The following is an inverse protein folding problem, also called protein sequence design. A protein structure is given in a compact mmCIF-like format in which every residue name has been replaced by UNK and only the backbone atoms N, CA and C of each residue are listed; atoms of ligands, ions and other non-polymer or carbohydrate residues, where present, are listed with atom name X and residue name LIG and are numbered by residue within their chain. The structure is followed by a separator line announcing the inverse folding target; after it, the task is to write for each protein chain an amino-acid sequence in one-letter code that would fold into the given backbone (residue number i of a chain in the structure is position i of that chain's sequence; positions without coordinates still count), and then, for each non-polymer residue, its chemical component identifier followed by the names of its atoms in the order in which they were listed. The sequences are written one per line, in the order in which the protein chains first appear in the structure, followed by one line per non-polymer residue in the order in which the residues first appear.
data_IF_410830609187
#
_entry.id   IF_410830609187
#
_cell.length_a   1.000
_cell.length_b   1.000
_cell.length_c   1.000
_cell.angle_alpha   90.00
_cell.angle_beta   90.00
_cell.angle_gamma   90.00
#
_symmetry.space_group_name_H-M   'P 1'
#
loop_
_entity.id
_entity.type
_entity.pdbx_description
1 polymer ?
#
# COMPACT_ATOMS: atom_id res chain seq x y z
N UNK A 1 19.84 18.82 -39.89
CA UNK A 1 19.11 19.42 -38.80
C UNK A 1 18.56 18.78 -38.35
N UNK A 2 19.48 18.31 -37.36
CA UNK A 2 18.44 17.95 -35.90
C UNK A 2 17.89 18.63 -35.16
N UNK A 3 16.28 18.07 -35.59
CA UNK A 3 15.53 18.97 -34.23
C UNK A 3 15.20 18.78 -33.16
N UNK A 4 15.97 19.82 -32.27
CA UNK A 4 15.63 19.66 -30.74
C UNK A 4 14.78 19.34 -30.04
N UNK A 5 14.65 18.14 -29.94
CA UNK A 5 13.01 17.79 -28.82
C UNK A 5 13.25 18.83 -27.30
N UNK A 6 12.82 19.89 -27.81
CA UNK A 6 12.36 20.76 -26.39
C UNK A 6 11.68 19.82 -25.08
N UNK A 7 12.54 19.60 -24.52
CA UNK A 7 11.95 18.72 -22.95
C UNK A 7 10.99 19.51 -22.84
N UNK A 8 9.66 19.39 -22.45
CA UNK A 8 8.71 19.90 -22.30
C UNK A 8 8.99 19.68 -20.80
N UNK A 9 8.61 21.29 -20.43
CA UNK A 9 8.23 21.74 -18.84
C UNK A 9 7.40 20.79 -17.85
N UNK A 10 7.48 20.41 -16.83
CA UNK A 10 6.39 19.70 -16.11
C UNK A 10 5.78 20.84 -15.79
N UNK A 11 4.28 20.94 -16.06
CA UNK A 11 3.30 21.53 -15.70
C UNK A 11 2.65 22.31 -14.38
N UNK A 12 2.46 23.50 -14.05
CA UNK A 12 2.52 23.78 -12.56
C UNK A 12 1.48 23.59 -12.27
N UNK A 13 0.81 23.95 -10.54
CA UNK A 13 -0.60 23.63 -10.04
C UNK A 13 -1.40 24.61 -10.96
N UNK A 14 -0.74 25.71 -11.11
CA UNK A 14 -1.90 27.35 -11.43
C UNK A 14 -1.90 26.99 -12.77
N UNK A 15 -0.60 26.71 -13.76
CA UNK A 15 -1.08 26.20 -15.19
C UNK A 15 -1.95 25.30 -15.41
N UNK A 16 -2.11 23.90 -14.69
CA UNK A 16 -2.62 22.98 -14.93
C UNK A 16 -4.59 23.72 -14.11
N UNK A 17 -4.37 24.56 -13.35
CA UNK A 17 -6.37 25.36 -13.16
C UNK A 17 -6.42 25.71 -14.25
N UNK A 18 -5.78 26.82 -14.59
CA UNK A 18 -6.09 27.15 -16.07
C UNK A 18 -6.45 26.75 -17.27
N UNK A 19 -5.96 25.55 -17.45
CA UNK A 19 -6.38 24.41 -18.31
C UNK A 19 -7.72 23.93 -18.22
N UNK A 20 -8.09 23.80 -16.97
CA UNK A 20 -9.00 22.84 -16.06
C UNK A 20 -10.54 24.38 -16.40
N UNK A 21 -9.88 25.30 -16.11
CA UNK A 21 -11.30 26.38 -16.29
C UNK A 21 -11.79 26.14 -17.43
N UNK A 22 -10.36 26.58 -18.78
CA UNK A 22 -10.96 26.82 -20.20
C UNK A 22 -11.75 25.28 -20.79
N UNK A 23 -11.33 24.57 -19.97
CA UNK A 23 -12.10 23.14 -20.48
C UNK A 23 -13.48 23.50 -19.25
N UNK A 24 -13.75 23.82 -18.71
CA UNK A 24 -14.76 24.17 -17.98
C UNK A 24 -15.70 25.25 -19.22
N UNK A 25 -15.30 26.33 -19.55
CA UNK A 25 -15.77 27.31 -20.09
C UNK A 25 -15.72 26.69 -21.89
N UNK A 26 -15.61 25.58 -22.41
CA UNK A 26 -16.19 25.21 -23.33
C UNK A 26 -16.76 23.68 -23.70
N UNK A 27 -17.77 24.13 -24.53
CA UNK A 27 -18.55 22.93 -24.81
C UNK A 27 -17.14 21.24 -24.95
N UNK A 28 -18.23 20.66 -23.84
CA UNK A 28 -17.30 19.31 -23.91
C UNK A 28 -18.21 18.07 -24.73
N UNK A 29 -18.48 17.97 -26.07
CA UNK A 29 -18.77 17.71 -27.19
C UNK A 29 -17.32 16.96 -27.82
N UNK A 30 -17.50 15.54 -28.09
CA UNK A 30 -17.04 14.53 -29.55
C UNK A 30 -15.91 13.58 -28.60
N UNK A 31 -15.78 12.94 -29.87
CA UNK A 31 -15.28 11.30 -29.23
C UNK A 31 -14.23 11.32 -28.80
N UNK A 32 -13.12 12.76 -28.62
CA UNK A 32 -11.61 12.39 -27.89
C UNK A 32 -12.27 12.64 -26.62
N UNK A 33 -13.16 13.81 -25.66
CA UNK A 33 -13.22 13.87 -24.58
C UNK A 33 -14.15 12.35 -23.94
N UNK A 34 -15.18 11.49 -24.64
CA UNK A 34 -15.36 10.59 -23.88
C UNK A 34 -14.12 9.29 -23.91
N UNK A 35 -13.77 9.46 -24.92
CA UNK A 35 -12.36 8.20 -24.52
C UNK A 35 -11.39 8.86 -23.74
N UNK A 36 -11.09 10.17 -23.07
CA UNK A 36 -10.24 10.38 -21.85
C UNK A 36 -11.07 10.21 -20.89
N UNK A 37 -12.46 10.20 -20.85
CA UNK A 37 -13.28 9.87 -19.51
C UNK A 37 -13.31 8.54 -19.54
N UNK A 38 -13.58 7.60 -20.26
CA UNK A 38 -13.62 6.09 -20.42
C UNK A 38 -11.98 5.24 -19.97
N UNK A 39 -11.11 6.27 -20.42
CA UNK A 39 -9.81 5.83 -20.33
C UNK A 39 -9.42 6.12 -18.74
N UNK A 40 -9.89 7.46 -18.07
CA UNK A 40 -9.82 7.28 -16.72
C UNK A 40 -10.55 6.65 -16.05
N UNK A 41 -11.85 6.03 -16.24
CA UNK A 41 -13.05 5.06 -15.41
C UNK A 41 -11.89 3.44 -15.34
N UNK A 42 -11.42 3.76 -16.86
CA UNK A 42 -10.93 2.14 -16.93
C UNK A 42 -9.83 1.59 -16.05
N UNK A 43 -8.81 2.81 -15.97
CA UNK A 43 -7.43 2.97 -14.98
C UNK A 43 -7.96 2.77 -14.08
N UNK A 44 -9.16 3.59 -13.36
CA UNK A 44 -9.56 3.18 -11.51
C UNK A 44 -10.02 1.98 -11.27
N UNK A 45 -10.31 1.37 -12.39
CA UNK A 45 -10.70 0.26 -12.21
C UNK A 45 -9.59 -0.86 -12.45
N UNK A 46 -8.92 -0.75 -13.04
CA UNK A 46 -7.33 -1.41 -13.67
C UNK A 46 -5.79 -1.41 -12.01
N UNK A 47 -4.85 -2.61 -12.35
CA UNK A 47 -4.32 -2.70 -11.28
C UNK A 47 -2.64 -2.29 -12.73
N UNK A 48 -2.58 -0.74 -12.97
CA UNK A 48 -1.65 -0.47 -13.71
C UNK A 48 -0.19 -1.17 -13.30
N UNK A 49 0.72 -1.81 -14.46
CA UNK A 49 2.24 -2.18 -14.22
C UNK A 49 2.99 -0.37 -14.50
N UNK A 50 2.84 0.10 -15.61
CA UNK A 50 3.63 1.39 -15.98
C UNK A 50 3.33 2.61 -15.14
N UNK A 51 4.73 3.34 -14.61
CA UNK A 51 4.93 3.98 -13.66
C UNK A 51 3.86 5.46 -14.05
N UNK A 52 3.86 5.87 -15.08
CA UNK A 52 3.12 6.82 -15.59
C UNK A 52 1.58 6.77 -15.52
N UNK A 53 0.98 5.43 -15.65
CA UNK A 53 -0.07 5.18 -15.05
C UNK A 53 -0.21 5.19 -13.64
N UNK A 54 0.33 4.04 -13.23
CA UNK A 54 0.24 3.94 -11.78
C UNK A 54 -0.02 5.44 -11.18
N UNK A 55 0.57 6.75 -11.43
CA UNK A 55 0.43 8.37 -11.02
C UNK A 55 -0.61 8.68 -11.15
N UNK A 56 -0.88 8.98 -12.83
CA UNK A 56 -2.01 9.38 -12.93
C UNK A 56 -3.55 8.09 -12.61
N UNK A 57 -3.35 7.25 -12.04
CA UNK A 57 -4.38 6.51 -11.27
C UNK A 57 -4.43 7.02 -10.01
N UNK A 58 -3.31 6.99 -9.53
CA UNK A 58 -3.53 7.42 -7.85
C UNK A 58 -3.66 8.98 -7.74
N UNK A 59 -3.39 10.30 -8.15
CA UNK A 59 -4.02 11.32 -8.84
C UNK A 59 -5.38 11.13 -8.38
N UNK A 60 -6.01 10.29 -9.67
CA UNK A 60 -7.66 10.09 -9.90
C UNK A 60 -8.44 9.66 -8.79
N UNK A 61 -7.54 9.06 -8.02
CA UNK A 61 -7.83 8.47 -6.53
C UNK A 61 -8.50 9.51 -5.51
N UNK A 62 -7.15 10.35 -5.29
CA UNK A 62 -6.96 11.34 -4.93
C UNK A 62 -8.23 12.15 -4.83
N UNK A 63 -8.12 12.54 -5.97
CA UNK A 63 -9.49 13.77 -6.74
C UNK A 63 -10.89 12.85 -6.32
N UNK A 64 -11.21 11.49 -6.57
CA UNK A 64 -12.59 10.80 -6.52
C UNK A 64 -12.64 10.94 -5.04
N UNK A 65 -11.45 10.80 -4.05
CA UNK A 65 -11.85 10.86 -3.02
C UNK A 65 -12.29 12.14 -2.37
N UNK A 66 -11.76 13.21 -2.69
CA UNK A 66 -11.35 14.44 -1.95
C UNK A 66 -12.64 15.34 -2.37
N UNK A 67 -12.85 15.53 -4.34
CA UNK A 67 -13.97 16.40 -4.97
C UNK A 67 -14.72 15.71 -5.56
N UNK A 68 -14.30 14.43 -5.79
CA UNK A 68 -16.02 13.61 -6.31
C UNK A 68 -15.36 13.02 -7.83
N UNK A 69 -16.28 12.38 -8.53
CA UNK A 69 -16.17 12.40 -9.90
C UNK A 69 -16.67 12.70 -11.19
N UNK A 70 -17.15 14.35 -10.69
CA UNK A 70 -17.31 15.10 -11.57
C UNK A 70 -15.58 15.88 -11.94
N UNK A 71 -14.97 15.90 -10.92
CA UNK A 71 -13.64 16.34 -11.25
C UNK A 71 -12.49 15.59 -11.92
N UNK A 72 -12.79 14.15 -11.33
CA UNK A 72 -11.77 12.97 -12.11
C UNK A 72 -12.01 13.20 -13.62
N UNK A 73 -13.59 13.51 -14.29
CA UNK A 73 -13.74 13.78 -15.58
C UNK A 73 -13.36 14.92 -15.94
N UNK A 74 -13.55 15.89 -15.13
CA UNK A 74 -12.54 17.53 -15.89
C UNK A 74 -11.28 17.24 -15.94
N UNK A 75 -10.48 16.38 -14.75
CA UNK A 75 -9.36 16.22 -14.98
C UNK A 75 -9.02 15.33 -15.98
N UNK A 76 -9.18 14.15 -16.35
CA UNK A 76 -9.05 12.97 -17.50
C UNK A 76 -9.70 14.27 -18.53
N UNK A 77 -10.27 14.71 -18.78
CA UNK A 77 -10.53 15.88 -19.97
C UNK A 77 -9.63 17.16 -19.81
N UNK A 78 -8.82 17.86 -19.13
CA UNK A 78 -8.93 19.07 -19.36
C UNK A 78 -7.19 18.67 -19.04
N UNK A 79 -6.81 17.64 -18.63
CA UNK A 79 -5.23 17.77 -18.57
C UNK A 79 -5.07 15.80 -19.41
N UNK A 80 -5.19 15.07 -19.11
CA UNK A 80 -5.55 13.55 -19.44
C UNK A 80 -4.30 13.13 -18.73
N UNK A 81 -4.01 11.84 -18.78
CA UNK A 81 -2.80 10.96 -18.81
C UNK A 81 -1.17 11.89 -18.49
N UNK A 82 -1.21 12.09 -19.71
CA UNK A 82 -0.16 12.24 -19.85
C UNK A 82 0.64 13.59 -19.31
N UNK A 83 -0.14 14.52 -19.18
CA UNK A 83 -0.05 16.24 -18.23
C UNK A 83 0.29 15.60 -16.46
N UNK A 84 -0.62 14.58 -16.33
CA UNK A 84 -0.72 14.86 -14.68
C UNK A 84 0.43 13.40 -14.37
N UNK A 85 0.68 12.62 -14.88
CA UNK A 85 1.94 12.31 -15.27
C UNK A 85 3.33 12.68 -14.98
N UNK A 86 3.40 13.97 -15.62
CA UNK A 86 4.57 14.68 -15.87
C UNK A 86 4.91 15.53 -14.95
N UNK A 87 3.57 16.18 -14.27
CA UNK A 87 3.52 16.73 -13.23
C UNK A 87 4.38 16.32 -12.14
N UNK A 88 5.30 16.97 -11.38
CA UNK A 88 5.67 16.58 -10.13
C UNK A 88 5.10 16.40 -9.05
N UNK A 89 5.52 16.03 -7.88
CA UNK A 89 4.41 15.56 -6.64
C UNK A 89 4.14 16.73 -5.84
N UNK A 90 4.44 17.82 -6.08
CA UNK A 90 4.41 19.08 -5.25
C UNK A 90 3.14 19.37 -6.03
N UNK A 91 3.25 20.25 -7.40
CA UNK A 91 2.34 20.70 -8.09
C UNK A 91 1.05 19.48 -8.24
N UNK A 92 0.91 18.42 -8.10
CA UNK A 92 -0.14 17.55 -7.89
C UNK A 92 -0.88 17.63 -6.53
N UNK A 93 -0.21 17.41 -5.81
CA UNK A 93 -1.09 18.09 -4.46
C UNK A 93 -1.06 19.24 -4.25
N UNK A 94 -0.78 20.56 -4.72
CA UNK A 94 -1.13 22.26 -4.98
C UNK A 94 -2.92 21.89 -5.76
N UNK A 95 -2.28 21.34 -7.02
CA UNK A 95 -3.54 21.19 -7.87
C UNK A 95 -4.63 20.66 -6.90
N UNK A 96 -4.94 19.19 -6.11
CA UNK A 96 -5.63 18.89 -5.32
C UNK A 96 -6.22 20.02 -4.42
N UNK A 97 -5.32 20.67 -3.90
CA UNK A 97 -5.63 21.70 -3.28
C UNK A 97 -6.25 22.34 -3.25
N UNK A 98 -6.19 22.97 -4.77
CA UNK A 98 -7.12 24.11 -5.75
C UNK A 98 -8.39 23.33 -5.82
N UNK A 99 -8.40 22.11 -6.26
CA UNK A 99 -9.86 21.42 -6.77
C UNK A 99 -10.66 21.35 -5.31
N UNK A 100 -9.88 21.30 -4.30
CA UNK A 100 -10.76 21.05 -3.15
C UNK A 100 -11.36 22.47 -2.53
N UNK A 101 -10.37 23.14 -2.61
CA UNK A 101 -11.27 25.11 -2.42
C UNK A 101 -12.34 25.20 -3.10
N UNK A 102 -12.14 24.15 -4.62
CA UNK A 102 -13.39 24.90 -5.71
C UNK A 102 -14.80 23.80 -5.75
N UNK A 103 -14.35 23.22 -4.86
CA UNK A 103 -16.10 22.23 -4.12
C UNK A 103 -17.03 22.69 -4.15
N UNK A 104 -18.02 22.94 -4.90
CA UNK A 104 -19.59 23.45 -4.93
C UNK A 104 -19.60 24.35 -5.52
N UNK A 105 -18.38 25.10 -6.32
CA UNK A 105 -18.65 25.95 -7.51
C UNK A 105 -19.53 25.52 -8.46
N UNK A 106 -20.86 26.37 -8.93
CA UNK A 106 -21.49 26.14 -10.15
C UNK A 106 -21.48 25.75 -11.39
N UNK A 107 -19.95 25.60 -11.86
CA UNK A 107 -19.10 25.88 -12.61
C UNK A 107 -19.41 23.94 -13.27
N UNK A 108 -20.11 23.44 -13.01
CA UNK A 108 -19.80 21.91 -12.78
C UNK A 108 -21.40 21.44 -13.77
N UNK A 109 -22.12 21.78 -13.89
CA UNK A 109 -23.52 21.71 -14.07
C UNK A 109 -23.25 20.84 -15.58
N UNK A 110 -22.20 21.42 -16.94
CA UNK A 110 -22.17 20.88 -18.07
C UNK A 110 -21.24 19.63 -18.06
N UNK A 111 -20.80 19.11 -16.93
CA UNK A 111 -20.31 17.75 -16.68
C UNK A 111 -21.33 16.98 -16.36
N UNK A 112 -22.01 17.08 -15.55
CA UNK A 112 -22.93 15.90 -14.88
C UNK A 112 -23.17 14.96 -15.79
N UNK A 113 -23.65 15.27 -17.34
CA UNK A 113 -24.13 14.29 -18.05
C UNK A 113 -23.14 13.50 -18.53
N UNK A 114 -21.95 13.41 -18.18
CA UNK A 114 -20.53 13.33 -19.03
C UNK A 114 -20.25 11.97 -17.85
N UNK A 115 -20.27 11.93 -16.56
CA UNK A 115 -20.28 11.42 -15.38
C UNK A 115 -20.74 9.62 -15.74
N UNK A 116 -19.57 8.98 -15.79
CA UNK A 116 -19.55 7.52 -15.64
C UNK A 116 -20.55 7.31 -14.45
N UNK A 117 -22.11 6.56 -14.57
CA UNK A 117 -22.54 5.97 -13.42
C UNK A 117 -21.46 5.01 -12.86
N UNK A 118 -20.71 4.13 -12.69
CA UNK A 118 -19.61 3.25 -12.84
C UNK A 118 -18.48 4.06 -11.46
N UNK A 119 -18.45 5.52 -12.14
CA UNK A 119 -17.24 6.71 -11.27
C UNK A 119 -17.92 6.91 -9.91
N UNK A 120 -19.20 7.04 -9.65
CA UNK A 120 -20.31 7.27 -8.38
C UNK A 120 -20.36 6.20 -7.80
N UNK A 121 -19.97 4.89 -8.21
CA UNK A 121 -20.29 3.76 -7.47
C UNK A 121 -19.04 3.15 -7.21
N UNK A 122 -17.87 3.82 -7.51
CA UNK A 122 -16.64 3.51 -6.94
C UNK A 122 -16.17 4.18 -5.53
N UNK A 123 -16.47 3.27 -4.40
CA UNK A 123 -16.20 3.37 -2.92
C UNK A 123 -14.80 3.69 -2.79
N UNK A 124 -14.29 5.15 -2.28
CA UNK A 124 -12.81 5.68 -2.37
C UNK A 124 -12.66 5.70 -0.13
N UNK A 125 -11.81 5.43 0.55
CA UNK A 125 -11.89 5.20 1.83
C UNK A 125 -11.69 6.95 1.94
N UNK A 126 -12.08 7.92 3.01
CA UNK A 126 -12.16 9.08 3.09
C UNK A 126 -10.60 9.38 3.38
N UNK A 127 -9.83 8.90 4.35
CA UNK A 127 -8.73 8.47 4.74
C UNK A 127 -7.56 7.95 3.47
N UNK A 128 -6.71 8.78 3.09
CA UNK A 128 -5.46 8.20 2.50
C UNK A 128 -4.84 6.83 3.31
N UNK A 129 -4.27 6.15 2.04
CA UNK A 129 -3.52 4.82 2.36
C UNK A 129 -2.59 5.05 3.69
N UNK A 130 -2.91 4.25 5.24
CA UNK A 130 -1.95 4.73 6.56
C UNK A 130 -0.64 4.38 5.65
N UNK A 131 0.29 5.01 5.62
CA UNK A 131 2.05 4.67 5.12
C UNK A 131 2.82 4.23 6.18
N UNK A 132 3.25 3.62 6.38
CA UNK A 132 4.42 3.60 7.44
C UNK A 132 5.32 4.45 7.62
N UNK A 133 5.53 4.43 8.96
CA UNK A 133 6.38 5.94 9.16
C UNK A 133 7.74 5.61 8.71
N UNK A 134 8.74 6.31 9.33
CA UNK A 134 9.95 6.73 8.94
C UNK A 134 10.63 5.61 10.40
N UNK A 135 11.55 5.11 9.94
CA UNK A 135 12.20 4.17 11.27
C UNK A 135 12.42 4.51 12.29
N UNK A 136 12.67 6.22 12.56
CA UNK A 136 13.19 6.81 13.72
C UNK A 136 11.95 7.06 14.72
N UNK A 137 10.73 6.96 14.27
CA UNK A 137 9.61 7.46 14.75
C UNK A 137 8.84 5.58 15.34
N UNK A 138 9.94 4.82 15.42
CA UNK A 138 9.65 3.32 16.35
C UNK A 138 10.66 3.45 17.78
N UNK A 139 9.90 3.06 18.76
CA UNK A 139 11.09 1.89 19.60
C UNK A 139 11.37 0.85 19.04
N UNK A 140 12.54 0.17 18.87
CA UNK A 140 12.55 -0.89 18.36
C UNK A 140 13.00 -2.30 19.06
N UNK A 141 12.14 -3.09 19.74
CA UNK A 141 12.56 -4.22 20.12
C UNK A 141 13.17 -5.51 19.87
N UNK A 142 14.23 -5.64 20.06
CA UNK A 142 15.00 -6.89 19.13
C UNK A 142 15.45 -8.46 19.76
N UNK A 143 15.30 -8.31 21.40
CA UNK A 143 15.71 -9.32 22.17
C UNK A 143 14.35 -9.90 22.44
N UNK A 144 13.77 -10.65 21.54
CA UNK A 144 12.27 -11.70 22.44
C UNK A 144 13.16 -12.87 23.50
N UNK A 145 12.39 -12.99 24.67
CA UNK A 145 12.84 -13.92 25.82
C UNK A 145 12.16 -15.25 25.01
N UNK A 146 12.84 -16.26 24.94
CA UNK A 146 12.97 -16.96 24.12
C UNK A 146 11.83 -18.78 24.99
N UNK A 147 12.47 -18.27 26.28
CA UNK A 147 11.73 -19.68 27.20
C UNK A 147 10.80 -18.64 28.16
N UNK A 148 10.01 -18.35 27.38
CA UNK A 148 8.50 -17.49 27.73
C UNK A 148 7.45 -18.60 27.03
N UNK A 149 6.84 -19.48 28.00
CA UNK A 149 5.23 -19.60 27.28
C UNK A 149 4.57 -19.20 27.02
N UNK A 150 4.73 -17.35 26.76
CA UNK A 150 3.79 -16.58 25.80
C UNK A 150 4.37 -16.58 24.27
N UNK A 151 5.53 -17.03 24.08
CA UNK A 151 6.25 -17.66 22.72
C UNK A 151 5.57 -18.09 22.04
N UNK A 152 4.91 -19.73 22.39
CA UNK A 152 4.70 -20.28 21.77
C UNK A 152 2.89 -20.44 21.76
N UNK A 153 2.53 -19.34 22.50
CA UNK A 153 0.91 -18.78 22.82
C UNK A 153 0.40 -17.89 21.48
N UNK A 154 1.73 -16.90 21.07
CA UNK A 154 1.41 -16.35 20.24
C UNK A 154 1.37 -17.07 18.69
N UNK A 155 2.54 -17.82 18.51
CA UNK A 155 3.33 -18.21 16.87
C UNK A 155 2.76 -19.62 17.17
N UNK A 156 1.22 -20.44 16.02
CA UNK A 156 1.21 -21.53 16.20
C UNK A 156 1.96 -22.57 15.70
N UNK A 157 1.64 -23.64 15.78
CA UNK A 157 2.94 -24.57 15.61
C UNK A 157 3.31 -24.61 14.14
N UNK A 158 2.54 -24.37 12.92
CA UNK A 158 3.33 -24.34 11.46
C UNK A 158 4.04 -22.90 11.54
N UNK A 159 3.84 -21.87 12.38
CA UNK A 159 4.80 -20.86 11.99
C UNK A 159 5.94 -21.05 12.59
N UNK A 160 5.93 -21.61 14.09
CA UNK A 160 7.11 -22.15 14.99
C UNK A 160 8.05 -23.06 14.03
N UNK A 161 6.97 -23.91 13.06
CA UNK A 161 8.01 -24.87 12.91
C UNK A 161 8.74 -23.87 11.51
N UNK A 162 8.65 -22.82 11.06
CA UNK A 162 9.19 -22.29 10.32
C UNK A 162 10.24 -21.33 10.43
N UNK A 163 10.04 -20.66 11.78
CA UNK A 163 10.74 -19.93 12.80
C UNK A 163 12.10 -21.02 13.10
N UNK A 164 11.60 -22.66 13.66
CA UNK A 164 12.98 -23.20 14.18
C UNK A 164 13.69 -23.86 12.86
N UNK A 165 13.19 -23.72 11.78
CA UNK A 165 14.23 -23.73 10.55
C UNK A 165 14.79 -22.86 10.02
N UNK A 166 14.82 -21.75 10.82
CA UNK A 166 15.42 -20.75 10.42
C UNK A 166 17.35 -20.78 11.15
N UNK A 167 18.25 -20.64 10.21
CA UNK A 167 19.75 -20.79 10.38
C UNK A 167 20.27 -19.50 11.67
N UNK A 168 19.39 -18.43 11.63
CA UNK A 168 19.65 -17.98 13.04
C UNK A 168 18.81 -18.85 14.26
N UNK A 169 18.30 -19.33 14.35
CA UNK A 169 17.33 -20.03 15.50
C UNK A 169 18.55 -21.40 15.57
N UNK A 170 18.75 -21.78 14.73
CA UNK A 170 19.94 -22.53 14.70
C UNK A 170 21.35 -22.39 15.30
N UNK A 171 21.50 -20.84 15.23
CA UNK A 171 22.54 -20.41 15.83
C UNK A 171 22.65 -20.21 16.73
N UNK A 172 21.34 -19.44 17.71
CA UNK A 172 20.98 -18.91 18.63
C UNK A 172 21.27 -19.89 19.81
N UNK A 173 20.36 -21.30 19.38
CA UNK A 173 19.87 -22.56 19.63
C UNK A 173 21.49 -22.96 20.79
N UNK A 174 22.36 -23.17 19.56
CA UNK A 174 23.43 -24.00 19.53
C UNK A 174 24.50 -22.75 20.65
N UNK A 175 24.16 -21.44 21.01
CA UNK A 175 24.63 -20.64 22.00
C UNK A 175 23.87 -20.94 23.52
N UNK A 176 23.12 -21.80 23.27
CA UNK A 176 22.12 -21.55 25.01
C UNK A 176 22.17 -20.17 25.04
N UNK A 177 21.43 -19.40 24.20
CA UNK A 177 20.69 -17.56 24.12
C UNK A 177 19.64 -17.79 25.08
N UNK A 178 19.18 -16.87 25.80
CA UNK A 178 18.04 -16.99 26.90
C UNK A 178 17.03 -15.93 25.74
N UNK A 179 17.58 -15.06 24.84
CA UNK A 179 16.63 -14.48 24.02
C UNK A 179 16.99 -14.81 22.54
N UNK A 180 16.46 -14.23 21.57
CA UNK A 180 16.16 -14.24 20.11
C UNK A 180 16.01 -12.67 19.27
N UNK A 181 16.70 -12.75 18.45
CA UNK A 181 16.43 -11.55 17.14
C UNK A 181 15.76 -12.33 16.34
N UNK A 182 15.43 -13.48 15.93
CA UNK A 182 14.67 -14.02 15.10
C UNK A 182 12.74 -13.23 15.00
N UNK A 183 12.68 -12.67 16.31
CA UNK A 183 11.45 -12.03 16.20
C UNK A 183 11.50 -10.44 17.13
N UNK A 184 11.55 -9.76 15.97
CA UNK A 184 11.71 -8.20 16.11
C UNK A 184 10.26 -7.16 16.07
N UNK A 185 10.01 -6.38 17.23
CA UNK A 185 8.97 -5.76 17.12
C UNK A 185 9.35 -3.96 17.23
N UNK A 186 8.94 -3.31 16.46
CA UNK A 186 9.25 -1.74 15.46
C UNK A 186 7.65 -1.27 16.41
N UNK A 187 7.67 -0.70 17.57
CA UNK A 187 6.51 -0.29 18.45
C UNK A 187 6.61 1.19 18.16
N UNK A 188 5.27 2.40 17.49
CA UNK A 188 5.72 3.42 16.93
C UNK A 188 5.61 4.75 18.79
N UNK A 189 6.19 5.89 18.71
CA UNK A 189 6.11 6.54 19.63
C UNK A 189 4.59 6.50 19.92
N UNK A 190 3.89 6.99 18.82
CA UNK A 190 2.50 7.31 19.15
C UNK A 190 1.43 6.33 19.54
N UNK A 191 0.79 5.97 20.54
CA UNK A 191 -0.55 5.11 21.05
C UNK A 191 -1.21 5.09 19.85
N UNK A 192 -1.56 3.78 19.41
CA UNK A 192 -2.94 3.87 18.58
C UNK A 192 -2.49 3.37 16.94
N UNK A 193 -0.99 3.68 16.46
CA UNK A 193 -0.55 3.42 15.32
C UNK A 193 0.01 2.21 15.47
N UNK A 194 -0.29 1.64 14.08
CA UNK A 194 0.47 0.00 14.08
C UNK A 194 1.62 -0.28 14.53
N UNK A 195 1.72 -1.30 15.28
CA UNK A 195 3.45 -2.36 15.34
C UNK A 195 3.71 -3.18 14.01
N UNK A 196 5.32 -2.98 13.64
CA UNK A 196 5.60 -3.76 12.79
C UNK A 196 6.24 -4.65 13.58
N UNK A 197 6.22 -6.38 12.89
CA UNK A 197 6.54 -7.01 13.48
C UNK A 197 7.36 -8.44 12.44
N UNK A 198 8.90 -8.02 12.80
CA UNK A 198 9.33 -8.58 11.47
C UNK A 198 9.94 -10.32 12.48
N UNK A 199 9.72 -11.44 11.42
CA UNK A 199 9.85 -12.80 11.88
C UNK A 199 10.72 -13.78 10.55
N UNK A 200 11.96 -14.25 11.46
CA UNK A 200 12.61 -14.74 10.68
C UNK A 200 12.45 -16.25 10.30
N UNK A 201 12.00 -16.49 9.54
CA UNK A 201 11.93 -17.89 8.83
C UNK A 201 13.08 -18.56 8.05
N UNK A 202 13.13 -19.83 8.08
CA UNK A 202 14.13 -20.93 7.12
C UNK A 202 12.89 -21.38 6.03
N UNK A 203 12.15 -21.67 6.00
CA UNK A 203 10.92 -22.27 5.05
C UNK A 203 10.54 -21.55 3.72
N UNK A 204 11.05 -20.30 3.85
CA UNK A 204 10.24 -19.52 2.77
C UNK A 204 9.32 -19.87 2.10
N UNK A 205 9.56 -20.71 1.17
CA UNK A 205 8.95 -21.25 -0.24
C UNK A 205 7.92 -21.99 -0.03
N UNK A 206 7.69 -22.58 1.41
CA UNK A 206 6.29 -23.02 1.95
C UNK A 206 5.75 -21.78 1.82
N UNK A 207 6.23 -20.69 3.32
CA UNK A 207 5.04 -19.82 3.22
C UNK A 207 5.07 -18.95 1.86
N UNK A 208 5.65 -18.40 1.29
CA UNK A 208 5.62 -17.84 -0.31
C UNK A 208 3.92 -19.56 -0.94
N UNK A 209 3.89 -19.86 -1.14
CA UNK A 209 3.32 -21.09 -2.13
C UNK A 209 1.85 -21.00 -1.10
N UNK A 210 2.12 -21.20 0.42
CA UNK A 210 0.83 -20.34 1.12
C UNK A 210 -0.19 -19.15 1.44
N UNK A 211 1.07 -18.41 1.30
CA UNK A 211 0.34 -17.05 1.77
C UNK A 211 -0.04 -15.96 0.33
N UNK A 212 0.95 -16.58 -0.80
CA UNK A 212 1.26 -15.66 -1.64
C UNK A 212 0.97 -16.28 -3.35
N UNK A 213 -0.37 -16.53 -3.28
CA UNK A 213 -0.65 -17.49 -4.87
C UNK A 213 -0.01 -16.78 -5.80
N UNK A 214 0.42 -17.58 -7.27
CA UNK A 214 1.16 -16.58 -8.21
C UNK A 214 0.17 -16.10 -8.64
N UNK A 215 -1.74 -15.40 -9.07
CA UNK A 215 -2.25 -14.96 -9.32
C UNK A 215 -2.39 -13.51 -8.56
N UNK A 216 -1.79 -13.82 -7.13
CA UNK A 216 -2.43 -12.35 -6.24
C UNK A 216 -0.59 -11.63 -5.58
N UNK A 217 0.03 -12.50 -6.32
CA UNK A 217 1.86 -11.81 -5.48
C UNK A 217 2.09 -10.66 -6.31
N UNK A 218 2.35 -9.93 -5.43
CA UNK A 218 2.80 -8.64 -6.24
C UNK A 218 4.27 -8.51 -5.84
N UNK A 219 5.14 -8.58 -6.82
CA UNK A 219 6.86 -8.50 -6.49
C UNK A 219 6.96 -6.90 -6.83
N UNK A 220 7.52 -6.62 -5.30
CA UNK A 220 7.88 -5.15 -4.95
C UNK A 220 9.18 -4.85 -5.11
N UNK A 221 10.13 -3.82 -5.62
CA UNK A 221 11.85 -4.17 -5.37
C UNK A 221 12.11 -3.36 -4.25
N UNK A 222 12.81 -4.15 -3.30
CA UNK A 222 13.17 -3.16 -2.63
C UNK A 222 14.66 -2.26 -2.68
N UNK A 223 14.98 -1.28 -1.75
CA UNK A 223 16.21 -0.45 -1.86
C UNK A 223 17.59 -1.01 -1.87
N UNK A 224 17.36 -2.19 -1.60
CA UNK A 224 18.42 -3.38 -1.74
C UNK A 224 18.94 -4.04 -2.88
N UNK A 225 19.55 -3.75 -3.75
CA UNK A 225 19.80 -4.70 -4.91
C UNK A 225 19.55 -6.44 -4.54
N UNK A 226 20.27 -6.54 -3.63
CA UNK A 226 20.05 -8.47 -3.25
C UNK A 226 18.61 -8.65 -2.74
N UNK A 227 17.63 -7.77 -2.44
CA UNK A 227 16.31 -8.39 -2.19
C UNK A 227 14.92 -8.20 -2.58
N UNK A 228 13.52 -8.75 -2.58
CA UNK A 228 12.62 -7.98 -3.21
C UNK A 228 11.56 -8.10 -2.15
N UNK A 229 10.31 -7.95 -1.96
CA UNK A 229 9.17 -7.93 -1.58
C UNK A 229 7.97 -8.72 -2.44
N UNK A 230 7.93 -9.73 -1.47
CA UNK A 230 6.58 -10.36 -2.13
C UNK A 230 5.39 -9.28 -0.96
N UNK A 231 3.77 -9.16 -1.49
CA UNK A 231 2.77 -8.37 -1.00
C UNK A 231 1.38 -8.80 -1.51
N UNK A 232 0.11 -8.60 -0.93
CA UNK A 232 -0.86 -9.43 -1.49
C UNK A 232 -1.19 -10.92 -0.94
N UNK A 233 -1.06 -10.99 0.46
CA UNK A 233 -1.33 -12.30 1.18
C UNK A 233 -2.55 -12.25 1.51
N UNK A 234 -2.83 -13.78 1.15
CA UNK A 234 -4.27 -13.85 1.25
C UNK A 234 -4.46 -14.17 2.87
N UNK A 235 -5.81 -13.61 3.08
CA UNK A 235 -6.82 -13.35 3.83
C UNK A 235 -7.06 -14.63 4.91
N UNK A 236 -7.64 -15.77 3.89
CA UNK A 236 -7.64 -16.79 4.20
C UNK A 236 -6.26 -17.50 4.72
N UNK A 237 -5.44 -17.71 4.22
CA UNK A 237 -4.19 -18.21 4.39
C UNK A 237 -3.78 -17.62 6.14
N UNK A 238 -3.56 -16.49 6.03
CA UNK A 238 -2.97 -15.87 7.07
C UNK A 238 -4.02 -16.54 8.60
N UNK A 239 -5.28 -16.15 8.80
CA UNK A 239 -5.83 -17.09 9.53
C UNK A 239 -5.38 -18.39 9.60
N UNK A 240 -5.00 -19.61 8.80
CA UNK A 240 -4.27 -20.53 8.54
C UNK A 240 -3.28 -20.61 9.42
N UNK A 241 -2.33 -19.49 8.75
CA UNK A 241 -1.16 -19.80 9.21
C UNK A 241 -0.69 -19.01 10.75
N UNK A 242 -1.21 -17.78 10.81
CA UNK A 242 -0.89 -17.35 11.96
C UNK A 242 -1.99 -17.26 13.22
N UNK A 243 -2.83 -17.95 12.85
CA UNK A 243 -3.89 -18.15 14.10
C UNK A 243 -4.70 -17.12 14.08
N UNK A 244 -6.02 -17.42 15.18
CA UNK A 244 -6.62 -16.57 15.62
C UNK A 244 -6.23 -14.78 16.09
N UNK A 245 -5.44 -14.90 16.88
CA UNK A 245 -4.89 -14.03 17.38
C UNK A 245 -4.10 -12.68 16.64
N UNK A 246 -3.01 -13.16 16.37
CA UNK A 246 -1.91 -12.79 15.21
C UNK A 246 -3.56 -11.88 14.07
N UNK A 247 -4.07 -13.30 13.34
CA UNK A 247 -4.80 -12.80 12.49
C UNK A 247 -6.09 -11.70 12.89
N UNK A 248 -6.70 -11.68 13.95
CA UNK A 248 -6.70 -10.37 14.82
C UNK A 248 -6.11 -9.26 14.56
N UNK A 249 -5.02 -9.76 15.16
CA UNK A 249 -4.31 -8.22 15.52
C UNK A 249 -3.79 -7.42 13.81
N UNK A 250 -3.22 -8.63 13.14
CA UNK A 250 -3.09 -7.67 11.67
C UNK A 250 -4.69 -7.51 10.69
N UNK A 251 -5.92 -7.70 11.14
CA UNK A 251 -7.27 -7.06 10.81
C UNK A 251 -7.70 -5.94 11.51
N UNK A 252 -6.97 -5.70 12.57
CA UNK A 252 -7.06 -4.34 13.24
C UNK A 252 -5.98 -3.63 12.76
N UNK A 253 -5.74 -3.49 12.18
CA UNK A 253 -4.56 -2.46 11.40
C UNK A 253 -4.94 -1.64 11.06
N UNK A 254 -4.92 -0.30 11.11
CA UNK A 254 -5.39 0.79 10.11
C UNK A 254 -5.05 0.63 8.78
N UNK A 255 -4.05 0.19 8.18
CA UNK A 255 -3.86 -0.55 6.77
C UNK A 255 -5.38 -1.38 6.32
N UNK A 256 -5.46 -2.40 7.48
CA UNK A 256 -6.41 -3.72 7.08
C UNK A 256 -7.10 -2.72 6.87
N UNK A 257 -7.87 -2.17 7.90
CA UNK A 257 -9.37 -1.26 8.09
C UNK A 257 -9.25 -0.17 6.63
N UNK A 258 -8.30 0.17 5.95
CA UNK A 258 -8.33 1.10 4.80
C UNK A 258 -8.55 0.22 3.70
N UNK A 259 -7.60 -1.02 3.96
CA UNK A 259 -8.34 -1.97 2.25
C UNK A 259 -9.83 -2.75 2.56
N UNK A 260 -10.08 -2.84 3.51
CA UNK A 260 -11.91 -3.38 3.65
C UNK A 260 -12.57 -2.06 3.21
N UNK A 261 -12.40 -0.79 3.35
CA UNK A 261 -12.91 0.47 2.81
C UNK A 261 -12.47 0.39 1.69
N UNK A 262 -11.27 0.38 0.85
CA UNK A 262 -11.64 0.47 -0.36
C UNK A 262 -11.63 -1.15 -1.16
N UNK A 263 -12.73 -1.87 -0.62
CA UNK A 263 -13.07 -2.66 -1.23
C UNK A 263 -12.11 -4.08 -1.38
N UNK A 264 -10.62 -4.05 -1.04
CA UNK A 264 -9.85 -5.52 -0.84
C UNK A 264 -10.17 -6.27 0.07
N UNK A 265 -11.14 -7.10 -0.66
CA UNK A 265 -11.49 -7.93 0.93
C UNK A 265 -10.53 -9.15 1.09
N UNK A 266 -9.94 -9.71 -0.14
CA UNK A 266 -9.21 -11.15 -0.08
C UNK A 266 -8.01 -11.26 0.08
N UNK A 267 -7.69 -9.89 -0.19
CA UNK A 267 -5.58 -9.71 0.16
C UNK A 267 -5.24 -8.52 1.19
N UNK A 268 -4.22 -8.63 1.57
CA UNK A 268 -3.67 -7.57 2.41
C UNK A 268 -2.33 -7.19 2.02
N UNK A 269 -1.59 -6.24 1.83
CA UNK A 269 -0.03 -6.08 2.20
C UNK A 269 0.16 -5.58 3.82
N UNK A 270 -0.99 -6.08 4.70
CA UNK A 270 -0.56 -5.91 6.19
C UNK A 270 0.62 -7.10 6.47
N UNK A 271 0.53 -7.98 5.68
CA UNK A 271 1.82 -9.52 5.74
C UNK A 271 2.20 -9.23 4.30
N UNK A 272 3.42 -8.76 4.35
CA UNK A 272 5.09 -8.42 3.52
C UNK A 272 6.08 -10.01 3.82
N UNK A 273 6.68 -10.42 2.25
CA UNK A 273 7.74 -11.23 2.91
C UNK A 273 8.79 -10.45 2.20
N UNK A 274 9.96 -9.92 3.20
CA UNK A 274 10.87 -9.68 2.50
C UNK A 274 12.33 -11.38 2.06
N UNK A 275 12.64 -11.10 0.53
CA UNK A 275 13.53 -12.31 0.22
C UNK A 275 14.61 -11.67 -0.34
N UNK A 276 15.66 -12.88 -0.28
CA UNK A 276 16.92 -12.67 -0.70
C UNK A 276 16.50 -12.88 -2.45
N UNK A 277 17.49 -12.34 -3.32
CA UNK A 277 17.41 -12.63 -4.63
C UNK A 277 17.75 -13.95 -5.26
N UNK A 278 18.98 -14.41 -4.13
CA UNK A 278 19.26 -15.89 -4.56
C UNK A 278 18.20 -16.82 -4.47
N UNK A 279 17.70 -17.73 -5.26
CA UNK A 279 16.85 -18.13 -5.97
C UNK A 279 17.29 -19.45 -4.61
N UNK A 280 18.37 -19.95 -4.25
CA UNK A 280 18.17 -21.24 -3.86
C UNK A 280 18.81 -20.72 -2.06
N UNK A 281 18.06 -19.31 -1.34
CA UNK A 281 18.11 -19.33 -0.08
C UNK A 281 16.90 -19.56 0.32
N UNK A 282 16.36 -20.78 1.08
CA UNK A 282 15.23 -20.68 2.21
C UNK A 282 14.91 -19.88 3.17
N UNK A 283 15.80 -18.85 3.44
CA UNK A 283 15.66 -17.59 4.02
C UNK A 283 14.58 -16.70 3.83
N UNK A 284 13.82 -15.81 4.72
CA UNK A 284 12.89 -14.47 4.66
C UNK A 284 12.65 -14.29 5.74
N UNK A 285 12.36 -13.35 5.52
CA UNK A 285 11.44 -12.30 6.64
C UNK A 285 10.21 -12.19 6.34
N UNK A 286 9.28 -12.49 7.61
CA UNK A 286 7.99 -11.97 7.36
C UNK A 286 8.21 -10.22 8.48
N UNK A 287 7.15 -9.87 7.54
CA UNK A 287 6.86 -8.33 7.99
C UNK A 287 5.33 -8.09 8.04
N UNK A 288 4.86 -8.37 9.21
CA UNK A 288 3.36 -7.93 9.68
C UNK A 288 2.77 -6.92 10.66
N UNK A 289 2.60 -6.40 9.97
CA UNK A 289 1.72 -4.87 10.34
C UNK A 289 0.11 -4.78 10.98
N UNK A 290 0.38 -5.01 12.63
CA UNK A 290 -0.70 -5.51 13.45
C UNK A 290 -1.49 -3.92 14.34
N UNK A 291 -2.44 -4.38 14.71
CA UNK A 291 -2.99 -3.25 15.18
C UNK A 291 -2.41 -3.16 16.89
N UNK A 292 -2.35 -1.77 17.03
CA UNK A 292 -1.22 -1.34 18.42
C UNK A 292 -1.94 -2.00 19.73
N UNK A 293 -3.25 -1.95 19.81
CA UNK A 293 -4.61 -2.77 20.71
C UNK A 293 -4.17 -4.49 20.78
N UNK A 294 -4.16 -5.05 20.12
CA UNK A 294 -3.70 -6.32 20.08
C UNK A 294 -2.35 -6.44 19.74
N UNK A 295 -1.34 -5.82 19.37
CA UNK A 295 0.32 -5.81 18.83
C UNK A 295 0.70 -5.61 20.56
N UNK A 296 0.47 -4.21 21.37
CA UNK A 296 1.22 -4.21 22.27
C UNK A 296 0.67 -5.23 23.33
N UNK A 297 0.30 -5.90 23.79
CA UNK A 297 0.45 -7.18 24.74
C UNK A 297 0.81 -8.59 23.89
N UNK A 298 1.18 -8.44 22.82
CA UNK A 298 2.33 -9.41 22.55
C UNK A 298 3.36 -8.63 22.59
N UNK A 299 3.44 -7.72 23.21
CA UNK A 299 5.30 -7.05 22.67
C UNK A 299 5.36 -6.80 24.13
N UNK A 300 4.39 -6.65 24.62
CA UNK A 300 4.79 -6.63 26.22
C UNK A 300 5.30 -8.11 26.74
N UNK A 301 4.08 -9.42 26.71
CA UNK A 301 4.52 -10.37 26.48
C UNK A 301 6.36 -10.80 25.89
N UNK A 302 6.97 -10.80 25.13
CA UNK A 302 7.85 -11.04 24.49
C UNK A 302 9.14 -10.77 24.58
N UNK A 303 9.08 -9.06 24.98
CA UNK A 303 9.78 -8.40 25.83
C UNK A 303 10.09 -7.58 27.26
N UNK A 304 9.64 -8.66 27.65
CA UNK A 304 9.77 -8.89 29.05
C UNK A 304 10.80 -9.50 30.19
#
# INVERSE_FOLDING_TARGET
MATDKQRQSPLSATEAWERLEKTLSRPIEGRKSRTQVNDAKDILDESPTGTKRKRYQAFLFEVLRKCGPTFVVLCAIGLGQANIANMNAASRSSLLGILEKKKGLPLIRNLKDIVPTRLKDIHVASHPRPVEKIRDQYHIYKFATIDNPAFSSYFPPRLLQAINDSALWAWEMRKSSTETEIVRTDVPWSAFEDCMMFLEVGSAQGIIAMLFTPDKRTPCPSCCPDHYFLRGASIEAISALFGAYLSQAIDESELRKWEKENQQLETTDCVEMQLLRDSTSPHGILKLRIGWRLGNPIVNSLYT
#
